data_IF_629609879101
#
_entry.id   IF_629609879101
#
_cell.length_a   1.000
_cell.length_b   1.000
_cell.length_c   1.000
_cell.angle_alpha   90.00
_cell.angle_beta   90.00
_cell.angle_gamma   90.00
#
_symmetry.space_group_name_H-M   'P 1'
#
loop_
_entity.id
_entity.type
_entity.pdbx_description
1 polymer ?
#
# COMPACT_ATOMS: atom_id res chain seq x y z
N UNK A 1 -16.14 14.46 11.08
CA UNK A 1 -15.43 13.28 10.51
C UNK A 1 -16.01 12.74 9.63
N UNK A 2 -15.83 12.93 8.07
CA UNK A 2 -15.61 12.50 7.20
C UNK A 2 -14.97 10.92 6.77
N UNK A 3 -16.24 9.51 7.58
CA UNK A 3 -15.82 8.67 7.27
C UNK A 3 -16.23 7.67 6.20
N UNK A 4 -15.39 7.39 4.95
CA UNK A 4 -15.71 6.79 4.36
C UNK A 4 -16.96 5.92 4.57
N UNK A 5 -17.67 5.42 4.00
CA UNK A 5 -18.71 4.17 4.46
C UNK A 5 -18.01 3.10 4.07
N UNK A 6 -18.24 1.61 4.60
CA UNK A 6 -17.66 0.66 4.14
C UNK A 6 -18.06 0.30 2.35
N UNK A 7 -16.96 -0.02 1.69
CA UNK A 7 -17.71 -0.21 0.32
C UNK A 7 -17.78 1.33 -0.72
N UNK A 8 -17.74 1.68 -0.52
CA UNK A 8 -17.79 3.53 -1.48
C UNK A 8 -16.01 3.67 -2.06
N UNK A 9 -15.43 2.96 -3.10
CA UNK A 9 -14.44 2.61 -3.84
C UNK A 9 -13.85 4.47 -3.99
N UNK A 10 -14.85 5.26 -4.82
CA UNK A 10 -15.43 6.57 -4.89
C UNK A 10 -15.31 7.20 -3.76
N UNK A 11 -15.55 7.13 -3.04
CA UNK A 11 -15.53 8.29 -1.81
C UNK A 11 -14.08 7.38 -1.18
N UNK A 12 -13.61 6.54 -0.83
CA UNK A 12 -12.34 6.39 -1.07
C UNK A 12 -11.22 6.86 -1.56
N UNK A 13 -11.55 7.24 -3.18
CA UNK A 13 -10.41 7.77 -3.70
C UNK A 13 -11.05 9.52 -3.66
N UNK A 14 -11.81 9.69 -3.64
CA UNK A 14 -11.71 11.63 -3.19
C UNK A 14 -11.46 12.08 -1.92
N UNK A 15 -11.03 10.90 -1.33
CA UNK A 15 -10.62 11.15 0.17
C UNK A 15 -8.90 10.95 0.29
N UNK A 16 -8.42 10.30 -0.53
CA UNK A 16 -6.88 10.01 -0.86
C UNK A 16 -6.52 11.08 -1.61
N UNK A 17 -7.44 11.83 -2.83
CA UNK A 17 -6.78 12.90 -3.71
C UNK A 17 -7.10 13.82 -2.73
N UNK A 18 -7.87 14.32 -2.09
CA UNK A 18 -7.57 15.64 -1.22
C UNK A 18 -6.59 15.26 0.06
N UNK A 19 -6.27 13.91 0.65
CA UNK A 19 -5.00 13.91 1.59
C UNK A 19 -3.69 14.26 0.66
N UNK A 20 -3.69 13.80 -0.32
CA UNK A 20 -2.69 13.85 -1.07
C UNK A 20 -2.57 15.27 -1.52
N UNK A 21 -3.33 16.17 -2.26
CA UNK A 21 -3.32 16.92 -2.66
C UNK A 21 -2.97 16.75 -4.61
N UNK A 22 -3.59 15.75 -4.89
CA UNK A 22 -3.82 15.18 -6.11
C UNK A 22 -2.48 15.00 -6.06
N UNK A 23 -1.13 14.41 -5.52
CA UNK A 23 0.09 13.63 -5.90
C UNK A 23 -0.09 12.05 -5.40
N UNK A 24 0.89 11.41 -6.65
CA UNK A 24 0.98 10.35 -5.78
C UNK A 24 1.74 10.41 -4.66
N UNK A 25 1.67 9.43 -3.94
CA UNK A 25 2.32 9.85 -2.06
C UNK A 25 3.82 9.69 -1.79
N UNK A 26 4.27 8.62 -2.75
CA UNK A 26 5.84 8.24 -2.87
C UNK A 26 6.55 8.76 -4.25
N UNK A 27 6.27 8.79 -5.43
CA UNK A 27 6.94 9.75 -6.35
C UNK A 27 6.44 11.39 -6.50
N UNK A 28 5.65 11.74 -5.77
CA UNK A 28 4.91 12.99 -5.85
C UNK A 28 4.47 13.28 -7.31
N UNK A 29 4.32 12.45 -8.32
CA UNK A 29 3.88 12.49 -9.62
C UNK A 29 2.81 13.17 -9.38
N UNK A 30 2.39 14.38 -10.16
CA UNK A 30 1.06 15.01 -9.95
C UNK A 30 -0.36 14.02 -10.82
N UNK A 31 -1.69 13.88 -10.50
CA UNK A 31 -2.35 13.53 -11.02
C UNK A 31 -2.47 14.27 -12.73
N UNK A 32 -2.76 13.39 -13.82
CA UNK A 32 -2.78 13.84 -14.86
C UNK A 32 -4.31 14.57 -15.43
N UNK A 33 -5.32 14.29 -14.11
CA UNK A 33 -7.20 14.67 -14.46
C UNK A 33 -6.57 16.10 -13.52
N UNK A 34 -5.48 16.24 -13.20
CA UNK A 34 -5.75 18.06 -12.27
C UNK A 34 -4.78 18.72 -13.19
N UNK A 35 -5.52 19.56 -13.74
CA UNK A 35 -4.95 20.84 -14.63
C UNK A 35 -3.97 21.58 -14.26
N UNK A 36 -4.24 21.96 -13.13
CA UNK A 36 -3.71 22.89 -12.15
C UNK A 36 -2.26 22.82 -12.44
N UNK A 37 -1.48 21.71 -12.11
CA UNK A 37 0.02 21.49 -12.02
C UNK A 37 0.59 21.64 -13.36
N UNK A 38 1.28 23.07 -13.23
CA UNK A 38 2.24 23.39 -14.59
C UNK A 38 3.51 24.10 -14.22
N UNK A 39 3.67 23.32 -13.36
CA UNK A 39 5.17 23.64 -12.79
C UNK A 39 5.94 22.55 -11.59
N UNK A 40 5.28 21.63 -12.14
CA UNK A 40 6.45 20.11 -11.69
C UNK A 40 7.29 19.80 -12.97
N UNK A 41 8.63 18.93 -12.08
CA UNK A 41 9.18 18.50 -12.91
C UNK A 41 8.58 17.20 -13.37
N UNK A 42 7.58 16.84 -12.74
CA UNK A 42 7.60 14.93 -12.61
C UNK A 42 6.51 15.06 -13.73
N UNK A 43 6.94 14.16 -14.26
CA UNK A 43 5.24 13.40 -15.54
C UNK A 43 4.37 12.83 -14.66
N UNK A 44 2.87 13.69 -15.32
CA UNK A 44 1.95 13.52 -14.65
C UNK A 44 1.49 12.06 -14.89
N UNK A 45 0.51 11.66 -13.88
CA UNK A 45 -0.14 10.14 -14.15
C UNK A 45 -1.47 10.19 -13.91
N UNK A 46 -1.85 9.00 -14.06
CA UNK A 46 -3.49 8.44 -13.56
C UNK A 46 -3.13 8.09 -12.26
N UNK A 47 -3.85 8.31 -11.41
CA UNK A 47 -3.59 8.34 -9.77
C UNK A 47 -4.76 6.94 -9.25
N UNK A 48 -4.18 6.11 -8.70
CA UNK A 48 -5.22 5.11 -8.17
C UNK A 48 -4.98 4.78 -7.10
N UNK A 49 -6.26 4.33 -6.53
CA UNK A 49 -6.37 3.95 -4.85
C UNK A 49 -5.38 2.65 -4.88
N UNK A 50 -4.67 2.25 -4.01
CA UNK A 50 -4.09 0.64 -3.42
C UNK A 50 -4.33 0.74 -2.01
N UNK A 51 -4.94 -0.57 -1.75
CA UNK A 51 -4.64 -1.21 -0.20
C UNK A 51 -3.32 -1.19 0.16
N UNK A 52 -2.84 -0.76 1.37
CA UNK A 52 -1.66 -1.34 1.92
C UNK A 52 -1.92 -2.75 2.55
N UNK A 53 -2.69 -3.61 2.72
CA UNK A 53 -2.76 -4.86 2.79
C UNK A 53 -4.45 -5.09 2.16
N UNK A 54 -4.16 -6.16 1.06
CA UNK A 54 -4.95 -6.55 0.20
C UNK A 54 -6.33 -7.06 0.96
N UNK A 55 -7.56 -6.86 0.25
CA UNK A 55 -8.64 -7.61 0.85
C UNK A 55 -8.56 -9.16 0.78
N UNK A 56 -8.20 -9.78 -0.36
CA UNK A 56 -7.93 -11.24 -0.39
C UNK A 56 -6.93 -11.81 1.05
N UNK A 57 -6.39 -10.93 2.11
CA UNK A 57 -5.97 -11.49 3.08
C UNK A 57 -7.31 -12.27 4.40
N UNK A 58 -8.36 -11.76 3.75
CA UNK A 58 -9.80 -12.19 4.07
C UNK A 58 -9.80 -13.15 3.70
N UNK A 59 -9.81 -13.57 2.21
CA UNK A 59 -9.59 -15.12 1.53
C UNK A 59 -9.32 -16.45 2.02
N UNK A 60 -9.64 -17.11 3.12
CA UNK A 60 -8.86 -17.99 3.68
C UNK A 60 -10.32 -19.08 2.68
N UNK A 61 -9.20 -20.04 1.88
CA UNK A 61 -9.56 -21.33 1.53
C UNK A 61 -9.18 -22.50 2.33
N UNK A 62 -10.17 -22.69 3.46
CA UNK A 62 -9.87 -23.87 3.97
C UNK A 62 -8.62 -24.86 3.62
N UNK A 63 -7.79 -24.43 2.74
CA UNK A 63 -6.27 -25.36 2.94
C UNK A 63 -5.40 -25.50 4.26
N UNK A 64 -4.74 -26.77 4.20
CA UNK A 64 -4.28 -26.50 5.58
C UNK A 64 -2.73 -26.04 5.06
N UNK A 65 -2.11 -25.60 4.32
CA UNK A 65 -1.01 -25.10 4.04
C UNK A 65 -1.44 -23.46 3.82
N UNK A 66 -2.14 -22.89 3.79
CA UNK A 66 -2.51 -21.36 3.94
C UNK A 66 -2.85 -21.79 5.99
N UNK A 67 -3.56 -21.84 6.32
CA UNK A 67 -3.26 -22.30 7.57
C UNK A 67 -2.12 -22.37 8.41
N UNK A 68 -1.14 -22.64 7.96
CA UNK A 68 0.16 -23.16 8.79
C UNK A 68 0.72 -21.43 8.34
N UNK A 69 0.87 -21.37 7.19
CA UNK A 69 1.42 -19.97 6.58
C UNK A 69 1.20 -18.62 7.56
N UNK A 70 -0.29 -18.70 7.81
CA UNK A 70 -0.91 -17.47 8.23
C UNK A 70 -0.81 -17.38 9.51
N UNK A 71 -0.64 -18.83 10.43
CA UNK A 71 -0.30 -18.81 11.48
C UNK A 71 1.20 -18.74 11.86
N UNK A 72 2.11 -18.71 10.78
CA UNK A 72 3.57 -18.44 10.93
C UNK A 72 3.29 -16.74 11.46
N UNK A 73 3.09 -15.99 10.39
CA UNK A 73 2.76 -14.46 9.69
C UNK A 73 2.04 -14.26 11.39
N UNK A 74 1.05 -14.60 12.13
CA UNK A 74 0.38 -14.17 13.16
C UNK A 74 1.50 -14.11 13.88
N UNK A 75 2.04 -15.16 14.32
CA UNK A 75 2.77 -15.47 15.59
C UNK A 75 4.15 -14.29 15.43
N UNK A 76 4.68 -14.30 13.91
CA UNK A 76 6.02 -13.17 13.96
C UNK A 76 5.48 -12.17 14.00
N UNK A 77 4.31 -11.63 13.70
CA UNK A 77 3.83 -10.03 13.89
C UNK A 77 3.59 -9.71 15.06
N UNK A 78 3.12 -10.68 16.06
CA UNK A 78 1.95 -10.45 17.23
C UNK A 78 0.67 -9.77 16.81
N UNK A 79 0.14 -9.82 15.44
CA UNK A 79 -1.29 -9.32 14.77
C UNK A 79 -1.35 -10.44 14.33
N UNK A 80 -3.24 -9.95 14.81
CA UNK A 80 -3.99 -10.72 14.32
C UNK A 80 -4.31 -10.09 12.81
N UNK A 81 -3.72 -10.31 11.80
CA UNK A 81 -3.85 -9.37 10.33
C UNK A 81 -5.46 -9.74 9.67
N UNK A 82 -5.87 -10.72 9.96
CA UNK A 82 -7.59 -11.14 9.30
C UNK A 82 -8.70 -10.05 9.68
N UNK A 83 -8.11 -9.67 11.23
CA UNK A 83 -8.96 -8.92 12.16
C UNK A 83 -8.83 -7.76 11.97
N UNK A 84 -7.09 -7.42 11.65
CA UNK A 84 -6.82 -5.61 11.45
C UNK A 84 -7.52 -5.57 10.70
N UNK A 85 -7.11 -6.41 9.32
CA UNK A 85 -8.03 -6.03 7.53
C UNK A 85 -9.09 -6.11 7.50
N UNK A 86 -10.20 -6.79 8.64
CA UNK A 86 -11.68 -6.89 8.51
C UNK A 86 -12.42 -5.68 9.36
N UNK A 87 -11.59 -5.08 10.09
CA UNK A 87 -11.42 -3.77 10.47
C UNK A 87 -11.13 -2.36 10.04
N UNK A 88 -9.83 -2.38 8.90
CA UNK A 88 -9.49 -1.51 7.78
C UNK A 88 -9.59 -1.45 6.89
N UNK A 89 -9.99 -2.59 6.10
CA UNK A 89 -10.24 -3.00 4.74
C UNK A 89 -10.24 -1.71 3.82
N UNK A 90 -11.30 -0.66 4.42
CA UNK A 90 -11.95 0.35 3.53
C UNK A 90 -11.39 1.26 3.82
N UNK A 91 -10.54 1.41 5.09
CA UNK A 91 -10.20 2.86 5.60
C UNK A 91 -8.99 3.73 4.67
N UNK A 92 -9.65 4.84 4.92
CA UNK A 92 -8.01 5.90 4.36
C UNK A 92 -6.88 5.17 4.80
N UNK A 93 -6.32 4.79 5.92
CA UNK A 93 -5.72 4.45 6.78
C UNK A 93 -5.03 3.12 6.39
N UNK A 94 -5.80 2.21 5.29
CA UNK A 94 -5.67 0.81 4.82
C UNK A 94 -5.02 1.12 3.52
N UNK A 95 -5.16 2.66 2.96
CA UNK A 95 -4.88 3.03 1.32
C UNK A 95 -4.07 4.20 0.72
N UNK A 96 -3.44 4.04 -0.25
CA UNK A 96 -2.17 5.07 -0.33
C UNK A 96 -2.98 5.34 -1.95
N UNK A 97 -2.89 6.45 -2.63
CA UNK A 97 -2.69 7.23 -3.43
C UNK A 97 -1.48 6.98 -4.23
N UNK A 98 -1.31 6.10 -5.54
CA UNK A 98 -0.10 5.86 -5.91
C UNK A 98 -0.09 6.19 -7.91
N UNK A 99 0.93 6.40 -8.51
CA UNK A 99 0.95 6.11 -9.53
C UNK A 99 1.39 4.47 -9.98
N UNK A 100 1.06 4.39 -11.07
CA UNK A 100 0.82 2.89 -11.69
C UNK A 100 2.47 2.11 -11.75
N UNK A 101 3.53 2.57 -11.73
CA UNK A 101 4.55 2.02 -11.82
C UNK A 101 4.67 1.78 -10.47
N UNK A 102 4.60 3.07 -9.60
CA UNK A 102 4.93 2.62 -8.24
C UNK A 102 4.15 1.59 -7.38
N UNK A 103 2.43 1.84 -7.86
CA UNK A 103 1.32 0.74 -7.55
C UNK A 103 2.18 -0.63 -7.78
N UNK A 104 2.61 -1.05 -8.92
CA UNK A 104 3.37 -1.82 -9.27
C UNK A 104 4.36 -2.55 -8.38
N UNK A 105 4.69 -2.05 -8.06
CA UNK A 105 6.04 -2.24 -6.74
C UNK A 105 6.04 -2.39 -5.30
N UNK A 106 4.60 -2.03 -5.38
CA UNK A 106 3.70 -2.06 -3.68
C UNK A 106 3.30 -3.48 -4.18
N UNK A 107 2.39 -3.43 -4.89
CA UNK A 107 1.35 -4.94 -4.91
C UNK A 107 2.47 -6.20 -5.06
N UNK A 108 3.79 -6.27 -5.69
CA UNK A 108 4.03 -6.85 -5.74
C UNK A 108 5.35 -7.02 -4.58
N UNK A 109 5.12 -6.60 -3.53
CA UNK A 109 6.19 -6.61 -2.71
C UNK A 109 8.07 -6.29 -2.61
N UNK A 110 8.04 -5.78 -4.31
CA UNK A 110 9.42 -5.23 -4.33
C UNK A 110 9.37 -3.62 -3.76
N UNK A 111 8.77 -2.79 -3.20
CA UNK A 111 8.82 -1.53 -2.50
C UNK A 111 8.48 -1.56 -1.12
N UNK A 112 8.92 -1.29 -0.03
CA UNK A 112 8.15 -1.41 1.07
C UNK A 112 8.21 0.23 2.13
N UNK A 113 7.95 -0.06 2.88
CA UNK A 113 8.25 1.13 3.63
C UNK A 113 8.58 1.22 5.50
N UNK A 114 9.91 1.34 5.21
CA UNK A 114 9.96 0.92 6.86
C UNK A 114 9.88 2.54 7.94
N UNK A 115 9.47 2.30 9.41
CA UNK A 115 9.55 3.09 10.38
C UNK A 115 11.07 4.09 9.96
N UNK A 116 10.76 5.32 10.09
CA UNK A 116 12.22 5.67 10.53
C UNK A 116 11.93 6.30 12.15
N UNK A 117 13.17 6.19 12.87
CA UNK A 117 13.21 6.22 13.82
C UNK A 117 13.78 7.40 14.69
N UNK A 118 15.01 7.67 13.74
CA UNK A 118 16.34 8.71 13.85
C UNK A 118 15.83 9.93 13.53
N UNK A 119 14.86 10.28 13.48
CA UNK A 119 14.27 11.78 13.08
C UNK A 119 13.40 12.31 13.92
N UNK A 120 13.34 13.36 14.29
CA UNK A 120 12.43 14.59 14.76
C UNK A 120 10.80 14.91 14.39
N UNK A 121 10.00 14.48 14.46
CA UNK A 121 8.52 14.33 14.31
C UNK A 121 8.36 13.13 13.14
N UNK A 122 9.05 11.84 13.41
CA UNK A 122 9.01 10.52 12.41
C UNK A 122 7.83 9.94 12.63
N UNK A 123 6.68 10.02 13.33
CA UNK A 123 5.74 9.53 13.72
C UNK A 123 4.73 9.23 12.47
N UNK A 124 4.94 10.27 11.00
CA UNK A 124 4.47 9.32 9.49
C UNK A 124 5.42 9.49 8.65
N UNK A 125 7.17 9.29 9.22
CA UNK A 125 8.14 9.44 8.16
C UNK A 125 8.25 7.98 8.12
N UNK A 126 8.51 7.29 6.73
CA UNK A 126 9.14 6.44 6.65
C UNK A 126 10.36 5.91 5.39
N UNK A 127 11.26 5.36 5.31
CA UNK A 127 11.88 5.46 4.77
C UNK A 127 12.01 4.24 3.46
N UNK A 128 11.66 4.74 2.45
CA UNK A 128 11.45 3.80 1.49
C UNK A 128 12.56 2.30 1.31
N UNK A 129 12.09 1.34 0.97
CA UNK A 129 13.13 0.19 0.57
C UNK A 129 12.92 -0.63 -0.51
N UNK A 130 13.41 -1.18 -1.11
CA UNK A 130 12.84 -1.77 -2.22
C UNK A 130 14.03 -2.81 -2.25
N UNK A 131 13.48 -3.62 -3.10
CA UNK A 131 14.60 -4.99 -3.87
C UNK A 131 15.53 -4.82 -3.93
N UNK A 132 16.96 -5.21 -3.76
CA UNK A 132 17.84 -5.10 -4.32
C UNK A 132 18.56 -5.41 -5.69
N UNK A 133 17.69 -6.58 -6.00
CA UNK A 133 18.11 -7.32 -6.84
C UNK A 133 17.26 -6.75 -8.14
N UNK A 134 16.40 -5.18 -8.02
CA UNK A 134 15.75 -4.18 -9.07
C UNK A 134 17.03 -3.50 -8.78
N UNK A 135 18.16 -2.79 -9.83
CA UNK A 135 19.51 -2.23 -9.44
C UNK A 135 18.36 -0.82 -9.69
N UNK A 136 17.71 -0.62 -11.33
CA UNK A 136 16.77 0.73 -11.37
C UNK A 136 16.12 1.27 -10.54
N UNK A 137 15.59 0.59 -9.96
CA UNK A 137 14.29 0.93 -8.49
C UNK A 137 15.31 1.62 -7.47
N UNK A 138 16.26 0.72 -6.85
CA UNK A 138 17.15 1.11 -6.14
C UNK A 138 17.71 2.48 -6.07
N UNK A 139 17.91 2.64 -7.47
CA UNK A 139 18.57 4.36 -7.51
C UNK A 139 17.16 5.30 -7.47
N UNK A 140 15.89 4.83 -7.75
CA UNK A 140 14.87 5.62 -8.37
C UNK A 140 14.14 6.14 -6.29
N UNK A 141 14.33 4.77 -5.70
CA UNK A 141 13.41 5.05 -4.17
C UNK A 141 14.20 4.46 -2.92
N UNK A 142 15.03 3.56 -3.31
CA UNK A 142 15.90 3.05 -1.90
C UNK A 142 16.67 4.37 -0.83
N UNK A 143 16.38 4.09 -0.01
CA UNK A 143 16.63 5.00 1.67
C UNK A 143 15.81 6.87 1.32
N UNK A 144 15.18 6.78 0.43
CA UNK A 144 14.65 8.36 0.09
C UNK A 144 13.24 7.95 1.48
N UNK A 145 13.35 9.32 2.04
CA UNK A 145 12.10 9.52 3.07
C UNK A 145 10.81 10.00 2.46
N UNK A 146 9.85 9.22 2.77
CA UNK A 146 8.44 9.74 2.42
C UNK A 146 7.88 9.74 3.91
N UNK A 147 7.13 11.56 3.70
CA UNK A 147 6.35 11.96 4.80
C UNK A 147 4.90 11.55 4.49
N UNK A 148 3.78 11.01 5.15
CA UNK A 148 2.43 11.36 5.12
C UNK A 148 2.32 12.51 5.83
N UNK A 149 1.00 13.37 4.86
CA UNK A 149 0.31 14.39 5.56
C UNK A 149 -0.62 14.46 5.06
N UNK A 150 -1.63 15.14 5.97
CA UNK A 150 -3.24 15.13 4.91
C UNK A 150 -2.98 16.96 5.10
N UNK A 151 -3.00 16.97 3.15
CA UNK A 151 -3.61 18.11 2.91
C UNK A 151 -5.02 18.73 2.86
N UNK A 152 -5.72 18.09 3.07
CA UNK A 152 -7.32 18.40 3.18
C UNK A 152 -7.75 19.60 4.56
N UNK A 153 -7.13 19.74 5.53
CA UNK A 153 -7.20 20.08 6.66
C UNK A 153 -8.73 19.38 7.28
N UNK A 154 -8.94 18.31 6.62
CA UNK A 154 -10.51 17.35 7.16
C UNK A 154 -10.08 16.53 8.05
N UNK A 155 -8.92 16.15 8.25
CA UNK A 155 -8.54 14.93 9.23
C UNK A 155 -8.63 13.72 8.68
N UNK A 156 -8.08 13.80 7.48
CA UNK A 156 -7.94 12.25 6.59
C UNK A 156 -7.46 11.67 6.90
N UNK A 157 -7.87 10.56 7.85
CA UNK A 157 -6.76 9.31 8.05
C UNK A 157 -5.16 8.88 7.06
N UNK A 158 -4.01 9.25 7.91
CA UNK A 158 -2.78 8.81 7.31
C UNK A 158 -2.81 7.61 6.77
N UNK A 159 -1.85 6.70 6.42
CA UNK A 159 -1.66 5.54 6.32
C UNK A 159 -1.13 4.68 7.92
N UNK A 160 -2.06 3.58 8.48
CA UNK A 160 -1.89 3.29 9.63
C UNK A 160 -0.51 3.01 9.25
N UNK A 161 0.48 3.16 10.27
CA UNK A 161 1.64 2.67 10.79
C UNK A 161 1.78 0.67 10.73
N UNK A 162 0.83 0.50 11.50
CA UNK A 162 0.32 -1.42 11.30
C UNK A 162 0.12 -1.80 10.06
N UNK A 163 -0.38 -0.96 9.24
CA UNK A 163 -0.93 -1.57 7.84
C UNK A 163 0.73 -1.94 6.99
N UNK A 164 1.78 -0.62 6.87
CA UNK A 164 2.50 -0.63 7.17
C UNK A 164 4.11 -1.31 6.92
N UNK A 165 3.71 -1.66 8.30
CA UNK A 165 4.85 -2.65 9.13
C UNK A 165 4.33 -4.46 8.61
N UNK A 166 3.19 -4.34 9.01
CA UNK A 166 2.71 -5.78 8.08
C UNK A 166 3.28 -6.02 6.98
N UNK A 167 2.83 -4.75 6.21
CA UNK A 167 3.47 -5.23 4.63
C UNK A 167 4.84 -5.22 4.14
N UNK A 168 5.15 -4.56 4.89
CA UNK A 168 6.75 -4.61 5.12
C UNK A 168 7.91 -5.65 5.62
N UNK A 169 6.53 -6.33 6.61
CA UNK A 169 7.61 -7.82 6.97
C UNK A 169 7.18 -8.70 6.17
N UNK A 170 5.67 -8.71 5.53
CA UNK A 170 5.87 -9.60 4.13
C UNK A 170 6.73 -9.55 3.02
N UNK A 171 6.85 -7.89 2.46
CA UNK A 171 7.91 -8.35 1.62
C UNK A 171 8.90 -8.87 2.11
N UNK A 172 9.53 -8.27 3.14
CA UNK A 172 10.81 -8.67 3.71
C UNK A 172 11.23 -10.48 4.14
N UNK A 173 10.33 -11.49 4.11
CA UNK A 173 9.88 -12.55 4.45
C UNK A 173 9.73 -13.36 3.23
N UNK A 174 8.99 -12.81 2.02
CA UNK A 174 8.89 -12.76 0.71
C UNK A 174 10.40 -13.27 -0.09
N UNK A 175 11.07 -11.79 0.34
CA UNK A 175 12.75 -11.52 -0.44
C UNK A 175 13.56 -12.40 0.04
N UNK A 176 13.66 -13.04 1.74
CA UNK A 176 14.41 -13.59 2.27
C UNK A 176 14.45 -15.27 2.13
N UNK A 177 13.02 -15.24 1.56
CA UNK A 177 12.36 -16.97 1.70
C UNK A 177 12.73 -17.26 -0.15
N UNK A 178 13.08 -16.27 -0.77
CA UNK A 178 13.56 -16.48 -2.60
C UNK A 178 12.03 -16.45 -3.05
N UNK A 179 10.66 -16.66 -2.19
CA UNK A 179 9.44 -17.03 -2.58
C UNK A 179 8.47 -15.76 -3.17
N UNK A 180 9.40 -15.02 -3.30
CA UNK A 180 8.72 -13.68 -4.30
C UNK A 180 8.20 -14.09 -5.25
N UNK A 181 8.44 -14.67 -6.03
CA UNK A 181 8.20 -15.19 -7.38
C UNK A 181 7.21 -16.01 -7.52
N UNK A 182 7.49 -16.38 -6.42
CA UNK A 182 6.01 -17.72 -6.10
C UNK A 182 4.71 -17.03 -5.77
N UNK A 183 4.85 -16.23 -4.97
CA UNK A 183 3.66 -15.77 -4.54
C UNK A 183 3.21 -14.74 -5.24
N UNK A 184 4.01 -14.16 -6.35
CA UNK A 184 3.35 -13.18 -7.62
C UNK A 184 2.58 -14.06 -8.46
N UNK A 185 2.06 -14.86 -8.75
CA UNK A 185 1.64 -16.11 -9.66
C UNK A 185 0.48 -16.30 -8.99
N UNK A 186 0.59 -16.59 -7.73
CA UNK A 186 -0.58 -16.58 -6.43
C UNK A 186 -1.99 -15.85 -6.43
N UNK A 187 -1.05 -14.95 -5.89
CA UNK A 187 -1.84 -13.40 -6.18
C UNK A 187 -2.58 -12.58 -7.41
N UNK A 188 -1.69 -12.82 -8.38
CA UNK A 188 -2.22 -12.15 -9.79
C UNK A 188 -3.22 -13.20 -10.07
N UNK A 189 -3.51 -14.57 -9.79
CA UNK A 189 -4.73 -15.31 -10.60
C UNK A 189 -5.66 -15.30 -9.70
N UNK A 190 -5.49 -14.40 -8.23
CA UNK A 190 -6.73 -14.20 -7.21
C UNK A 190 -7.27 -12.58 -7.87
N UNK A 191 -6.35 -11.81 -8.39
CA UNK A 191 -6.88 -10.39 -8.61
C UNK A 191 -7.68 -10.24 -10.07
N UNK A 192 -7.50 -11.56 -10.92
CA UNK A 192 -8.18 -12.02 -12.20
C UNK A 192 -9.49 -12.54 -11.85
N UNK A 193 -9.44 -13.43 -10.83
CA UNK A 193 -10.84 -13.91 -10.66
C UNK A 193 -11.93 -13.16 -9.72
N UNK A 194 -11.35 -12.88 -9.34
CA UNK A 194 -12.35 -11.80 -7.89
C UNK A 194 -13.15 -10.49 -9.03
N UNK A 195 -11.81 -10.06 -10.11
CA UNK A 195 -12.78 -8.63 -11.31
C UNK A 195 -14.18 -9.39 -12.13
N UNK A 196 -13.99 -10.60 -12.04
CA UNK A 196 -14.99 -11.62 -12.89
C UNK A 196 -16.23 -11.40 -11.88
N UNK A 197 -16.01 -11.74 -10.71
CA UNK A 197 -17.10 -11.80 -9.71
C UNK A 197 -17.80 -10.90 -9.36
N UNK A 198 -17.71 -9.29 -9.58
CA UNK A 198 -18.23 -8.38 -9.27
C UNK A 198 -18.58 -7.50 -10.65
N UNK A 199 -18.82 -8.31 -11.57
CA UNK A 199 -19.44 -8.01 -12.99
C UNK A 199 -20.55 -8.88 -13.70
N UNK A 200 -21.34 -9.76 -12.36
CA UNK A 200 -22.36 -10.46 -12.42
C UNK A 200 -23.42 -9.49 -11.37
#
# INVERSE_FOLDING_TARGET
>A
MEIARSGDRVALSILLHRRECDLCAVSKSPSILNSTYHSSPKIPAILEVVHILPWHFLEQKNKPETVQTWGLLNTWTSIDIQEWVRQNANSPGNAILLAPDVRALLENFYLWLDKVEDVADSENSYRLQVDPRWVALVHLYHGRIVTFQDHSSTGVQLPLSEALAIHASIAKALHASGAADFFRGVLKDKEDAADDFIND
#
